data_IF_028698162218
#
_entry.id   IF_028698162218
#
_cell.length_a   1.000
_cell.length_b   1.000
_cell.length_c   1.000
_cell.angle_alpha   90.00
_cell.angle_beta   90.00
_cell.angle_gamma   90.00
#
_symmetry.space_group_name_H-M   'P 1'
#
loop_
_entity.id
_entity.type
_entity.pdbx_description
1 polymer ?
#
# COMPACT_ATOMS: atom_id res chain seq x y z
N UNK A 1 28.85 -6.73 6.04
CA UNK A 1 28.27 -5.95 5.44
C UNK A 1 27.88 -6.81 3.66
N UNK A 2 28.97 -7.59 2.69
CA UNK A 2 28.27 -7.95 1.98
C UNK A 2 27.21 -8.91 2.21
N UNK A 3 27.68 -10.35 3.45
CA UNK A 3 26.32 -11.49 4.11
C UNK A 3 25.00 -10.21 4.40
N UNK A 4 24.75 -9.31 4.71
CA UNK A 4 24.19 -8.08 5.24
C UNK A 4 22.80 -7.55 3.98
N UNK A 5 23.54 -7.54 3.16
CA UNK A 5 22.87 -7.06 1.52
C UNK A 5 22.51 -8.20 1.12
N UNK A 6 23.61 -9.22 1.09
CA UNK A 6 22.39 -10.50 0.38
C UNK A 6 21.46 -10.88 1.48
N UNK A 7 21.21 -10.43 2.33
CA UNK A 7 20.44 -11.47 3.23
C UNK A 7 18.94 -10.13 3.17
N UNK A 8 19.15 -8.61 2.81
CA UNK A 8 18.34 -7.59 2.64
C UNK A 8 17.64 -8.18 1.54
N UNK A 9 18.37 -8.76 0.52
CA UNK A 9 18.20 -8.27 -1.14
C UNK A 9 16.89 -10.08 -1.22
N UNK A 10 17.47 -10.76 -0.32
CA UNK A 10 16.92 -11.91 -0.31
C UNK A 10 15.64 -11.46 0.42
N UNK A 11 15.26 -10.84 1.24
CA UNK A 11 13.88 -10.66 1.98
C UNK A 11 13.42 -9.66 1.15
N UNK A 12 13.86 -8.75 -0.03
CA UNK A 12 13.48 -8.08 -0.92
C UNK A 12 12.61 -9.11 -1.84
N UNK A 13 13.87 -9.43 -2.54
CA UNK A 13 13.06 -10.41 -3.43
C UNK A 13 12.08 -11.33 -2.98
N UNK A 14 12.06 -12.25 -2.10
CA UNK A 14 10.45 -12.45 -1.30
C UNK A 14 9.22 -12.03 -1.15
N UNK A 15 9.42 -10.64 -0.74
CA UNK A 15 8.49 -9.90 -0.79
C UNK A 15 7.68 -8.82 -1.97
N UNK A 16 8.75 -8.94 -3.33
CA UNK A 16 8.19 -8.70 -4.90
C UNK A 16 7.73 -9.65 -5.58
N UNK A 17 6.70 -9.14 -6.04
CA UNK A 17 6.15 -9.92 -7.17
C UNK A 17 7.20 -10.62 -8.34
N UNK A 18 7.52 -11.64 -8.58
CA UNK A 18 9.21 -12.33 -9.43
C UNK A 18 9.35 -11.70 -10.27
N UNK A 19 8.57 -10.79 -11.14
CA UNK A 19 9.25 -10.18 -12.28
C UNK A 19 9.64 -8.52 -11.93
N UNK A 20 9.73 -8.05 -10.48
CA UNK A 20 10.18 -7.24 -10.03
C UNK A 20 11.67 -7.57 -9.26
N UNK A 21 11.50 -9.09 -9.19
CA UNK A 21 12.87 -9.68 -8.34
C UNK A 21 14.17 -8.90 -9.26
N UNK A 22 15.31 -8.61 -8.54
CA UNK A 22 16.74 -8.06 -9.23
C UNK A 22 16.09 -7.08 -10.23
N UNK A 23 15.48 -6.44 -10.57
CA UNK A 23 14.82 -5.17 -11.18
C UNK A 23 15.13 -3.73 -10.87
N UNK A 24 15.50 -3.67 -10.05
CA UNK A 24 15.92 -2.35 -8.79
C UNK A 24 15.82 -1.09 -9.51
N UNK A 25 16.34 -1.24 -10.54
CA UNK A 25 16.56 0.04 -11.40
C UNK A 25 15.37 0.31 -12.46
N UNK A 26 14.80 -0.33 -12.94
CA UNK A 26 13.73 -0.92 -14.21
C UNK A 26 12.56 -0.23 -14.01
N UNK A 27 12.01 0.34 -12.90
CA UNK A 27 10.44 0.06 -12.82
C UNK A 27 10.62 1.78 -13.10
N UNK A 28 9.66 2.47 -13.69
CA UNK A 28 9.95 3.66 -14.15
C UNK A 28 8.67 4.02 -12.93
N UNK A 29 9.31 4.87 -11.85
CA UNK A 29 8.35 5.85 -10.52
C UNK A 29 6.79 6.77 -11.91
N UNK A 30 6.86 7.08 -12.85
CA UNK A 30 6.22 7.82 -13.88
C UNK A 30 4.63 7.53 -13.81
N UNK A 31 4.16 8.43 -13.66
CA UNK A 31 2.35 8.10 -13.20
C UNK A 31 1.90 8.10 -15.27
N UNK A 32 0.89 7.25 -15.27
CA UNK A 32 0.52 6.97 -16.73
C UNK A 32 -1.15 7.67 -16.53
N UNK A 33 -1.15 8.24 -15.71
CA UNK A 33 -2.72 8.95 -15.30
C UNK A 33 -3.57 8.66 -15.06
N UNK A 34 -4.80 8.67 -14.50
CA UNK A 34 -5.96 8.01 -13.96
C UNK A 34 -6.92 7.62 -15.14
N UNK A 35 -7.47 6.86 -14.90
CA UNK A 35 -8.65 6.32 -16.24
C UNK A 35 -9.92 6.92 -15.45
N UNK A 36 -10.62 7.62 -16.38
CA UNK A 36 -11.92 8.55 -15.97
C UNK A 36 -12.78 7.05 -15.63
N UNK A 37 -13.59 7.70 -14.44
CA UNK A 37 -15.03 6.80 -14.57
C UNK A 37 -16.17 6.68 -15.59
N UNK A 38 -16.67 4.94 -15.66
CA UNK A 38 -17.82 4.48 -16.18
C UNK A 38 -18.80 4.90 -15.18
N UNK A 39 -19.84 5.06 -16.02
CA UNK A 39 -21.18 4.97 -15.08
C UNK A 39 -22.23 4.08 -15.95
N UNK A 40 -22.79 3.16 -14.98
CA UNK A 40 -24.21 2.32 -15.70
C UNK A 40 -25.53 3.41 -16.35
N UNK A 41 -26.02 2.83 -16.70
CA UNK A 41 -27.72 3.37 -16.74
C UNK A 41 -28.36 4.13 -15.60
N UNK A 42 -28.22 3.35 -14.27
CA UNK A 42 -28.63 3.87 -13.25
C UNK A 42 -28.08 5.10 -12.56
N UNK A 43 -26.48 5.35 -13.33
CA UNK A 43 -25.77 6.65 -12.90
C UNK A 43 -24.61 6.00 -11.84
N UNK A 44 -24.94 5.13 -11.81
CA UNK A 44 -23.94 4.30 -10.72
C UNK A 44 -22.29 4.11 -11.22
N UNK A 45 -21.54 3.76 -10.53
CA UNK A 45 -19.97 3.72 -11.15
C UNK A 45 -19.93 2.11 -11.59
N UNK A 46 -19.34 1.97 -12.86
CA UNK A 46 -19.12 0.24 -13.08
C UNK A 46 -17.48 0.20 -12.27
N UNK A 47 -17.43 -0.23 -11.46
CA UNK A 47 -15.86 -0.08 -10.68
C UNK A 47 -15.13 -1.42 -11.17
N UNK A 48 -16.13 -2.19 -11.81
CA UNK A 48 -15.40 -3.44 -12.56
C UNK A 48 -14.86 -3.23 -14.07
N UNK A 49 -15.13 -2.11 -14.53
CA UNK A 49 -14.70 -1.66 -15.73
C UNK A 49 -13.79 -0.63 -16.34
N UNK A 50 -13.52 0.03 -14.90
CA UNK A 50 -12.74 1.66 -14.89
C UNK A 50 -11.62 1.21 -15.50
N UNK A 51 -10.77 -0.20 -15.32
CA UNK A 51 -9.69 -0.32 -15.52
C UNK A 51 -9.16 -1.40 -16.94
N UNK A 52 -8.44 -1.10 -17.57
CA UNK A 52 -7.75 -1.66 -18.60
C UNK A 52 -6.21 -2.71 -18.56
N UNK A 53 -5.74 -1.92 -17.60
CA UNK A 53 -4.39 -2.28 -17.37
C UNK A 53 -4.04 -1.71 -15.77
N UNK A 54 -3.04 -2.53 -14.40
CA UNK A 54 -2.74 -1.78 -13.86
C UNK A 54 -1.46 -0.67 -13.85
N UNK A 55 -0.76 -0.44 -13.27
CA UNK A 55 0.53 0.29 -13.31
C UNK A 55 1.35 -0.21 -12.31
N UNK A 56 3.16 -0.49 -12.22
CA UNK A 56 3.64 -0.61 -11.18
C UNK A 56 3.68 -1.04 -9.86
N UNK A 57 3.36 -1.57 -8.95
CA UNK A 57 3.11 -1.83 -7.72
C UNK A 57 4.21 -0.35 -6.88
N UNK A 58 3.44 0.15 -6.59
CA UNK A 58 4.80 1.02 -5.62
C UNK A 58 5.69 0.51 -4.55
N UNK A 59 5.21 -0.21 -4.19
CA UNK A 59 6.35 -1.10 -3.20
C UNK A 59 7.27 -1.47 -4.20
N UNK A 60 6.92 -2.19 -5.45
CA UNK A 60 7.97 -2.18 -6.59
C UNK A 60 8.83 -0.67 -7.54
N UNK A 61 8.59 0.22 -6.89
CA UNK A 61 9.35 1.31 -6.99
C UNK A 61 8.03 1.74 -8.57
N UNK A 62 7.05 1.32 -8.81
CA UNK A 62 6.01 2.26 -9.77
C UNK A 62 5.84 3.51 -9.05
N UNK A 63 4.76 4.44 -9.27
CA UNK A 63 4.38 5.68 -9.18
C UNK A 63 2.90 5.23 -7.77
N UNK A 64 3.19 5.77 -6.37
CA UNK A 64 1.94 5.49 -5.59
C UNK A 64 0.72 5.87 -6.01
N UNK A 65 -0.02 5.53 -5.98
CA UNK A 65 -1.49 5.81 -6.74
C UNK A 65 -1.70 7.57 -6.45
N UNK A 66 -1.39 7.75 -5.13
CA UNK A 66 -1.34 9.06 -4.89
C UNK A 66 -0.18 10.03 -4.42
N UNK A 67 0.06 10.68 -4.77
CA UNK A 67 0.99 11.76 -4.25
C UNK A 67 1.27 11.90 -2.69
N UNK A 68 0.11 11.68 -1.55
CA UNK A 68 -0.18 12.27 -0.64
C UNK A 68 -0.90 10.88 0.34
N UNK A 69 -0.79 10.98 1.76
CA UNK A 69 -1.34 10.02 2.22
C UNK A 69 -2.87 10.07 2.65
N UNK A 70 -3.41 9.36 2.40
CA UNK A 70 -5.13 9.46 2.28
C UNK A 70 -5.57 9.21 3.70
N UNK A 71 -5.94 9.12 4.94
CA UNK A 71 -5.88 9.21 6.08
C UNK A 71 -8.03 9.38 6.04
N UNK A 72 -8.69 8.54 6.78
CA UNK A 72 -9.97 8.57 7.63
C UNK A 72 -9.93 10.15 8.28
N UNK A 73 -11.21 11.04 8.20
CA UNK A 73 -11.43 12.17 8.59
C UNK A 73 -11.51 11.71 10.10
N UNK A 74 -12.08 12.44 11.36
CA UNK A 74 -12.24 11.96 12.55
C UNK A 74 -14.04 11.33 11.64
N UNK A 75 -14.11 10.50 12.67
CA UNK A 75 -15.86 9.36 11.95
C UNK A 75 -17.32 10.59 12.60
N UNK A 76 -17.83 10.62 11.34
CA UNK A 76 -19.43 10.98 11.43
C UNK A 76 -19.71 10.58 11.16
N UNK A 77 -21.13 10.12 12.07
CA UNK A 77 -22.04 9.35 11.70
C UNK A 77 -23.48 9.99 10.71
N UNK A 78 -23.29 10.62 9.57
CA UNK A 78 -24.27 10.95 8.71
C UNK A 78 -24.85 10.08 7.71
N UNK A 79 -25.92 11.03 7.05
CA UNK A 79 -26.31 9.90 5.61
C UNK A 79 -25.26 10.00 4.70
N UNK A 80 -24.77 11.01 4.58
CA UNK A 80 -23.43 11.23 3.68
C UNK A 80 -22.48 9.77 3.81
N UNK A 81 -22.49 9.71 5.05
CA UNK A 81 -21.01 8.74 5.51
C UNK A 81 -21.31 7.59 5.23
N UNK A 82 -22.76 7.11 4.89
CA UNK A 82 -23.55 5.70 5.21
C UNK A 82 -23.28 5.53 3.78
N UNK A 83 -23.65 6.41 2.44
CA UNK A 83 -23.98 6.41 1.32
C UNK A 83 -22.26 6.46 1.29
N UNK A 84 -21.34 6.95 1.20
CA UNK A 84 -19.92 6.72 0.45
C UNK A 84 -19.26 5.35 1.24
N UNK A 85 -19.86 4.69 2.05
CA UNK A 85 -19.36 3.45 2.63
C UNK A 85 -20.04 2.53 2.05
N UNK A 86 -21.77 2.47 2.04
CA UNK A 86 -21.62 1.65 1.17
C UNK A 86 -21.51 1.68 -0.16
N UNK A 87 -21.30 2.54 -0.60
CA UNK A 87 -20.70 3.08 -2.18
C UNK A 87 -18.80 2.06 -2.39
N UNK A 88 -18.37 2.62 -1.18
CA UNK A 88 -16.74 2.28 -1.05
C UNK A 88 -17.09 0.69 -0.74
N UNK A 89 -17.58 0.01 -0.11
CA UNK A 89 -17.86 -1.31 0.14
C UNK A 89 -18.38 -2.17 -1.08
N UNK A 90 -19.66 -1.78 -1.79
CA UNK A 90 -19.41 -2.05 -3.44
C UNK A 90 -18.34 -2.17 -4.34
N UNK A 91 -17.61 -1.13 -4.44
CA UNK A 91 -17.04 -0.42 -5.23
C UNK A 91 -15.57 -1.96 -4.80
N UNK A 92 -15.58 -2.08 -3.83
CA UNK A 92 -14.14 -3.43 -3.47
C UNK A 92 -14.76 -4.26 -3.88
N UNK A 93 -16.47 -4.69 -3.12
CA UNK A 93 -16.65 -6.25 -3.90
C UNK A 93 -16.74 -6.53 -5.18
N UNK A 94 -16.96 -5.41 -6.79
CA UNK A 94 -16.94 -5.34 -7.44
C UNK A 94 -15.33 -5.57 -8.03
N UNK A 95 -14.79 -5.45 -7.55
CA UNK A 95 -13.07 -5.02 -8.31
C UNK A 95 -12.29 -6.07 -7.58
N UNK A 96 -12.83 -7.12 -5.95
CA UNK A 96 -11.67 -8.02 -5.80
C UNK A 96 -12.07 -9.26 -5.34
N UNK A 97 -13.83 -9.35 -5.68
CA UNK A 97 -14.52 -10.30 -5.09
C UNK A 97 -14.61 -10.49 -3.51
N UNK A 98 -13.61 -10.09 -2.63
CA UNK A 98 -13.17 -9.79 -1.49
C UNK A 98 -14.82 -9.57 -0.63
N UNK A 99 -15.18 -10.48 0.56
CA UNK A 99 -15.98 -9.77 1.44
C UNK A 99 -15.83 -8.62 2.30
N UNK A 100 -16.61 -8.02 2.04
CA UNK A 100 -16.64 -6.69 2.86
C UNK A 100 -17.80 -6.16 3.73
N UNK A 101 -17.45 -5.54 5.07
CA UNK A 101 -18.13 -5.10 5.94
C UNK A 101 -17.76 -3.42 6.72
N UNK A 102 -18.59 -3.05 6.96
CA UNK A 102 -19.01 -1.63 8.04
C UNK A 102 -18.01 -2.73 9.29
N UNK A 103 -17.16 -1.56 9.40
CA UNK A 103 -16.41 -1.95 11.05
C UNK A 103 -16.31 -1.73 11.73
N UNK A 104 -15.52 -0.23 12.05
CA UNK A 104 -16.37 0.57 13.11
C UNK A 104 -16.03 1.95 12.25
N UNK A 105 -16.48 3.37 13.02
CA UNK A 105 -17.02 4.15 12.27
C UNK A 105 -15.42 4.71 11.82
N UNK A 106 -15.19 5.37 10.50
CA UNK A 106 -13.95 5.86 9.33
C UNK A 106 -13.49 4.73 9.39
N UNK A 107 -13.79 3.20 8.89
CA UNK A 107 -13.13 2.76 8.76
C UNK A 107 -13.86 1.09 7.84
N UNK A 108 -13.68 0.71 6.78
CA UNK A 108 -14.28 -0.20 6.32
C UNK A 108 -13.68 -1.76 6.28
N UNK A 109 -13.79 -2.97 7.04
CA UNK A 109 -13.13 -4.08 6.97
C UNK A 109 -13.10 -4.83 5.53
N UNK A 110 -12.03 -5.15 4.86
CA UNK A 110 -12.03 -6.40 3.93
C UNK A 110 -11.55 -7.64 4.77
N UNK A 111 -11.94 -8.70 4.42
CA UNK A 111 -11.53 -10.19 4.47
C UNK A 111 -10.53 -10.53 3.91
N UNK A 112 -9.84 -10.56 3.86
CA UNK A 112 -8.58 -11.65 3.43
C UNK A 112 -8.74 -13.16 3.26
N UNK A 113 -8.26 -13.83 2.57
CA UNK A 113 -7.65 -15.24 2.73
C UNK A 113 -7.07 -15.53 3.85
N UNK A 114 -6.40 -14.42 4.51
CA UNK A 114 -5.07 -15.16 5.59
C UNK A 114 -4.56 -13.98 6.12
N UNK A 115 -4.02 -13.98 7.48
CA UNK A 115 -3.27 -13.14 8.09
C UNK A 115 -1.96 -12.77 6.97
N UNK A 116 -1.59 -13.70 6.20
CA UNK A 116 -0.59 -13.50 5.50
C UNK A 116 -0.65 -12.22 4.50
N UNK A 117 -2.03 -12.49 4.20
CA UNK A 117 -2.59 -12.12 2.65
C UNK A 117 -2.88 -10.38 3.22
N UNK A 118 -3.71 -10.29 4.57
CA UNK A 118 -3.84 -8.98 5.10
C UNK A 118 -2.82 -7.99 5.55
N UNK A 119 -1.56 -8.76 6.15
CA UNK A 119 -0.04 -8.39 6.23
C UNK A 119 0.59 -7.86 4.94
N UNK A 120 0.41 -8.14 4.19
CA UNK A 120 0.86 -7.88 2.51
C UNK A 120 0.12 -6.58 2.25
N UNK A 121 -1.12 -6.87 1.95
CA UNK A 121 -1.96 -6.06 1.57
C UNK A 121 -1.53 -4.42 2.43
N UNK A 122 -1.41 -4.94 3.45
CA UNK A 122 -1.33 -3.37 4.51
C UNK A 122 -0.02 -2.51 3.94
N UNK A 123 0.93 -3.75 3.78
CA UNK A 123 2.18 -2.83 3.07
C UNK A 123 1.95 -2.20 1.79
N UNK A 124 1.43 -2.96 0.94
CA UNK A 124 1.39 -2.74 -0.57
C UNK A 124 -0.04 -1.34 -0.45
N UNK A 125 -0.68 -1.64 0.12
CA UNK A 125 -1.82 -0.12 0.24
C UNK A 125 -1.23 1.17 0.78
N UNK A 126 -0.53 0.76 1.72
CA UNK A 126 0.42 2.11 2.30
C UNK A 126 0.98 2.58 1.66
N UNK A 127 1.92 1.54 0.84
CA UNK A 127 3.25 2.02 -0.13
C UNK A 127 2.49 2.83 -1.69
N UNK A 128 1.23 2.85 -1.70
CA UNK A 128 -0.03 3.29 -2.62
C UNK A 128 0.00 4.75 -2.08
N UNK A 129 0.60 5.10 -0.79
CA UNK A 129 -0.29 6.58 -0.14
C UNK A 129 -1.67 6.09 0.73
N UNK A 130 -2.59 5.06 0.50
CA UNK A 130 -3.57 4.99 1.48
C UNK A 130 -3.56 4.61 2.75
N UNK A 131 -3.75 5.20 4.13
CA UNK A 131 -3.75 4.45 4.99
C UNK A 131 -4.13 3.15 5.47
N UNK A 132 -3.77 2.30 5.60
CA UNK A 132 -4.65 0.80 5.81
C UNK A 132 -3.79 0.52 7.13
N UNK A 133 -4.58 -0.26 7.80
CA UNK A 133 -5.14 -1.17 9.57
C UNK A 133 -5.16 -2.27 9.48
N UNK A 134 -4.93 -2.88 10.38
CA UNK A 134 -4.85 -4.78 10.39
C UNK A 134 -5.62 -5.09 11.65
N UNK A 135 -6.66 -6.10 11.72
CA UNK A 135 -7.18 -7.14 12.30
C UNK A 135 -7.32 -8.57 12.26
N UNK A 136 -6.20 -9.19 12.77
CA UNK A 136 -5.66 -10.38 12.07
C UNK A 136 -5.85 -10.41 10.31
N UNK A 137 -6.69 -11.35 9.95
CA UNK A 137 -7.14 -11.42 8.39
C UNK A 137 -8.04 -10.61 7.81
N UNK A 138 -8.58 -9.11 8.91
CA UNK A 138 -9.18 -8.19 8.23
C UNK A 138 -7.92 -7.19 8.08
N UNK A 139 -8.39 -6.64 6.35
CA UNK A 139 -7.23 -5.29 6.41
C UNK A 139 -8.52 -4.35 6.82
N UNK A 140 -8.30 -3.18 7.23
CA UNK A 140 -9.06 -1.94 7.50
C UNK A 140 -8.60 -0.84 6.25
N UNK A 141 -9.69 -0.25 5.33
CA UNK A 141 -9.46 0.56 4.83
C UNK A 141 -10.33 2.33 4.82
N UNK A 142 -10.09 3.40 4.92
CA UNK A 142 -10.49 4.50 5.40
C UNK A 142 -11.47 5.10 4.87
N UNK A 143 -12.33 5.53 5.37
CA UNK A 143 -13.99 5.82 5.00
C UNK A 143 -13.94 7.50 5.63
N UNK A 144 -14.52 8.34 5.02
CA UNK A 144 -15.31 9.62 5.31
C UNK A 144 -16.67 10.14 4.63
N UNK A 145 -17.44 10.94 5.26
CA UNK A 145 -18.26 11.23 4.99
C UNK A 145 -17.59 12.41 3.45
N UNK A 146 -16.69 13.03 3.33
CA UNK A 146 -16.37 13.98 3.09
C UNK A 146 -15.80 12.87 1.64
N UNK A 147 -15.63 12.25 1.48
CA UNK A 147 -14.94 11.57 0.29
C UNK A 147 -15.90 11.53 -0.84
N UNK A 148 -15.21 11.70 -2.52
CA UNK A 148 -16.20 12.02 -3.03
C UNK A 148 -15.60 10.74 -3.81
N UNK A 149 -16.18 10.64 -5.12
CA UNK A 149 -16.76 8.76 -5.83
C UNK A 149 -15.33 9.14 -6.62
N UNK A 150 -15.10 10.51 -7.45
CA UNK A 150 -14.11 10.19 -8.36
C UNK A 150 -12.73 10.22 -7.80
N UNK A 151 -12.41 10.68 -6.58
CA UNK A 151 -10.95 11.11 -5.76
C UNK A 151 -11.09 10.10 -4.87
N UNK A 152 -11.47 10.41 -3.18
CA UNK A 152 -10.81 10.14 -2.68
C UNK A 152 -11.74 8.10 -2.63
N UNK A 153 -12.93 8.05 -2.58
CA UNK A 153 -13.15 6.69 -3.15
C UNK A 153 -12.48 5.64 -4.02
N UNK A 154 -12.44 6.62 -5.01
CA UNK A 154 -11.40 5.41 -6.45
C UNK A 154 -10.28 5.62 -5.99
N UNK A 155 -9.62 6.21 -5.24
CA UNK A 155 -7.63 6.30 -4.84
C UNK A 155 -7.74 4.89 -3.98
N UNK A 156 -9.23 4.47 -2.61
CA UNK A 156 -9.26 3.21 -1.96
C UNK A 156 -8.88 1.96 -2.72
N UNK A 157 -10.20 2.59 -3.62
CA UNK A 157 -10.31 1.17 -4.80
C UNK A 157 -9.45 0.63 -5.15
N UNK A 158 -8.42 1.86 -6.26
CA UNK A 158 -7.67 1.58 -6.61
C UNK A 158 -6.32 0.85 -6.31
N UNK A 159 -6.27 1.43 -5.30
CA UNK A 159 -4.95 1.19 -4.46
C UNK A 159 -5.46 -0.18 -3.98
N UNK A 160 -6.42 -0.99 -3.76
CA UNK A 160 -6.38 -2.11 -2.93
C UNK A 160 -6.74 -2.86 -4.21
N UNK A 161 -7.59 -2.59 -5.08
CA UNK A 161 -7.88 -3.59 -6.62
C UNK A 161 -6.35 -3.76 -6.92
N UNK A 162 -5.12 -2.46 -7.09
CA UNK A 162 -4.01 -2.83 -7.78
C UNK A 162 -3.00 -3.82 -7.13
N UNK A 163 -2.93 -3.63 -5.36
CA UNK A 163 -2.79 -4.55 -4.83
C UNK A 163 -2.52 -5.93 -4.94
N UNK A 164 -4.04 -6.15 -4.50
CA UNK A 164 -4.75 -7.74 -4.75
C UNK A 164 -4.48 -8.14 -6.26
N UNK A 165 -4.71 -7.77 -6.95
CA UNK A 165 -4.31 -8.04 -8.13
C UNK A 165 -2.76 -8.85 -8.00
N UNK A 166 -1.53 -8.05 -7.68
CA UNK A 166 -0.20 -8.59 -7.28
C UNK A 166 -0.38 -9.66 -6.20
N UNK A 167 -1.14 -9.89 -5.18
CA UNK A 167 -1.12 -10.31 -3.77
C UNK A 167 -1.57 -11.95 -5.09
N UNK A 168 -2.60 -11.96 -5.40
CA UNK A 168 -3.87 -13.00 -6.39
C UNK A 168 -3.14 -13.69 -7.35
N UNK A 169 -2.76 -12.84 -8.21
CA UNK A 169 -2.18 -12.87 -9.58
C UNK A 169 -0.89 -13.13 -10.05
N UNK A 170 0.55 -12.53 -9.11
CA UNK A 170 1.28 -12.32 -9.17
C UNK A 170 2.52 -12.64 -8.53
N UNK A 171 2.37 -13.19 -6.77
CA UNK A 171 3.05 -13.85 -5.67
C UNK A 171 3.19 -15.40 -6.13
N UNK A 172 3.87 -15.77 -5.64
CA UNK A 172 3.96 -17.30 -5.38
C UNK A 172 3.45 -17.75 -4.42
N UNK A 173 2.92 -19.17 -4.33
CA UNK A 173 2.54 -19.61 -3.37
C UNK A 173 3.63 -19.79 -1.73
N UNK A 174 5.05 -20.14 -2.30
CA UNK A 174 5.97 -19.76 -1.48
C UNK A 174 6.19 -18.43 -0.82
N UNK A 175 6.22 -17.07 -1.95
CA UNK A 175 5.97 -16.14 -1.00
C UNK A 175 5.13 -15.76 -0.28
N UNK A 176 3.71 -16.33 -0.52
CA UNK A 176 2.63 -15.64 0.38
C UNK A 176 3.01 -16.80 1.75
N UNK A 177 3.41 -17.60 1.41
CA UNK A 177 4.11 -18.17 3.24
C UNK A 177 4.65 -17.26 3.69
N UNK A 178 6.06 -16.75 3.43
CA UNK A 178 7.10 -15.97 4.03
C UNK A 178 6.15 -14.62 4.66
N UNK A 179 5.06 -14.03 4.16
CA UNK A 179 4.78 -13.20 4.66
C UNK A 179 3.68 -13.16 5.68
N UNK A 180 3.85 -14.39 5.93
CA UNK A 180 2.71 -15.06 6.99
C UNK A 180 3.97 -14.39 8.71
N UNK A 181 3.96 -13.72 9.04
CA UNK A 181 4.23 -13.02 9.74
C UNK A 181 3.94 -11.74 10.60
N UNK A 182 3.84 -11.52 12.10
CA UNK A 182 3.83 -10.73 13.35
C UNK A 182 3.40 -9.39 12.76
N UNK A 183 2.60 -8.63 13.17
CA UNK A 183 2.26 -7.26 13.06
C UNK A 183 3.10 -6.07 13.03
N UNK A 184 2.78 -5.13 11.60
CA UNK A 184 3.28 -4.16 11.38
C UNK A 184 3.21 -3.16 12.44
N UNK A 185 4.22 -2.33 12.88
CA UNK A 185 3.82 -1.12 13.92
C UNK A 185 2.87 -0.28 13.24
N UNK A 186 1.79 -0.18 13.75
CA UNK A 186 1.02 0.85 12.83
C UNK A 186 1.36 2.45 13.76
N UNK A 187 1.80 3.82 12.39
CA UNK A 187 1.62 4.66 13.18
C UNK A 187 1.68 5.74 14.68
N UNK A 188 0.09 5.07 15.34
CA UNK A 188 -0.39 5.08 16.12
C UNK A 188 -0.46 7.11 16.41
N UNK A 189 -0.21 7.64 17.56
CA UNK A 189 -0.60 9.01 17.69
C UNK A 189 0.35 9.86 17.34
N UNK A 190 1.69 8.77 17.35
CA UNK A 190 3.07 9.57 16.93
C UNK A 190 3.10 9.97 15.50
N UNK A 191 2.46 9.41 14.33
CA UNK A 191 1.68 9.88 13.14
C UNK A 191 3.25 9.10 12.16
N UNK A 192 3.51 9.84 11.33
CA UNK A 192 4.86 9.66 10.23
C UNK A 192 5.86 10.71 10.69
N UNK A 193 7.26 10.12 10.39
CA UNK A 193 8.32 10.84 10.25
C UNK A 193 8.78 10.52 9.10
N UNK A 194 9.09 11.76 8.35
CA UNK A 194 9.46 12.03 6.93
C UNK A 194 10.93 12.47 6.78
N UNK A 195 11.25 11.41 5.60
CA UNK A 195 12.92 11.02 5.68
C UNK A 195 13.38 11.74 4.23
N UNK A 196 14.40 12.92 3.75
CA UNK A 196 14.44 13.41 3.00
C UNK A 196 15.34 12.24 2.15
N UNK A 197 15.32 11.39 0.83
CA UNK A 197 16.34 11.00 0.39
C UNK A 197 17.04 11.71 -0.95
N UNK A 198 18.80 11.30 -1.18
CA UNK A 198 18.98 12.14 -2.40
C UNK A 198 18.74 12.33 -3.59
N UNK A 199 17.69 11.03 -3.76
CA UNK A 199 17.17 10.94 -5.08
C UNK A 199 15.91 9.90 -4.65
N UNK A 200 14.57 9.60 -5.71
CA UNK A 200 13.98 8.76 -5.93
C UNK A 200 14.55 7.40 -6.50
N UNK A 201 15.37 7.38 -6.86
CA UNK A 201 15.38 5.80 -6.88
C UNK A 201 16.60 5.09 -5.38
N UNK A 202 17.21 5.89 -4.55
CA UNK A 202 17.26 6.16 -3.06
C UNK A 202 16.14 5.90 -2.00
N UNK A 203 15.00 6.59 -2.18
CA UNK A 203 13.85 6.34 -1.92
C UNK A 203 12.74 4.87 -1.62
N UNK A 204 13.15 4.74 -3.31
CA UNK A 204 12.57 3.33 -3.88
C UNK A 204 13.51 2.25 -3.02
N UNK A 205 14.61 2.18 -2.97
CA UNK A 205 15.49 1.24 -2.31
C UNK A 205 15.45 1.20 -1.33
N UNK A 206 14.85 2.39 -0.43
CA UNK A 206 14.94 1.91 1.06
C UNK A 206 13.56 1.57 1.26
N UNK A 207 12.56 2.28 0.71
CA UNK A 207 11.08 2.03 0.99
C UNK A 207 11.12 0.38 1.20
N UNK A 208 11.97 -0.75 0.37
CA UNK A 208 11.98 -2.02 0.28
C UNK A 208 12.57 -2.49 1.18
N UNK A 209 13.74 -2.01 1.11
CA UNK A 209 14.56 -2.30 2.39
C UNK A 209 13.83 -2.02 3.75
N UNK A 210 13.09 -1.39 4.11
CA UNK A 210 12.38 -0.90 5.06
C UNK A 210 11.49 -1.59 5.31
N UNK A 211 10.40 -1.57 4.16
CA UNK A 211 8.75 -2.06 4.22
C UNK A 211 9.79 -4.32 4.66
N UNK A 212 10.36 -4.65 4.26
CA UNK A 212 10.83 -6.42 4.66
C UNK A 212 11.39 -6.26 6.03
N UNK A 213 11.82 -5.39 6.88
CA UNK A 213 11.65 -5.36 7.99
C UNK A 213 10.70 -5.11 8.28
N UNK A 214 9.66 -5.40 8.80
CA UNK A 214 8.08 -5.22 9.11
C UNK A 214 7.56 -3.87 9.57
N UNK A 215 7.83 -2.76 9.25
CA UNK A 215 8.22 -1.58 9.43
C UNK A 215 7.07 -1.00 8.21
N UNK A 216 5.83 0.04 8.02
CA UNK A 216 5.28 0.23 7.48
C UNK A 216 5.39 1.77 6.91
N UNK A 217 5.76 1.62 5.74
CA UNK A 217 6.62 3.12 4.66
C UNK A 217 6.00 2.57 3.71
N UNK A 218 6.09 4.21 3.15
CA UNK A 218 5.59 5.13 1.91
C UNK A 218 6.48 6.23 1.50
N UNK A 219 5.89 6.63 0.30
CA UNK A 219 6.67 7.90 -0.36
C UNK A 219 6.36 8.62 -0.59
N UNK A 220 6.68 9.98 -0.92
CA UNK A 220 6.59 11.13 -1.35
C UNK A 220 6.93 12.03 -2.19
N UNK A 221 7.51 11.61 -3.65
CA UNK A 221 8.36 11.57 -4.53
C UNK A 221 9.95 11.08 -4.01
N UNK A 222 10.75 12.39 -3.57
CA UNK A 222 12.19 11.51 -3.23
C UNK A 222 12.17 11.38 -1.62
N UNK A 223 10.99 11.17 -0.81
CA UNK A 223 10.74 11.31 0.46
C UNK A 223 10.36 10.35 0.95
N UNK A 224 10.71 9.47 1.86
CA UNK A 224 10.36 8.48 2.62
C UNK A 224 9.38 8.42 4.25
N UNK A 225 8.66 7.88 4.55
CA UNK A 225 7.60 8.30 5.52
C UNK A 225 6.97 6.89 6.17
N UNK A 226 7.74 6.72 7.39
CA UNK A 226 7.92 5.93 8.24
C UNK A 226 7.02 6.37 9.80
N UNK A 227 6.48 5.04 10.39
CA UNK A 227 6.00 5.85 11.61
C UNK A 227 7.11 5.89 12.78
N UNK A 228 6.21 7.00 13.53
CA UNK A 228 7.28 8.10 13.89
C UNK A 228 8.01 7.16 15.20
N UNK A 229 7.66 6.02 15.45
CA UNK A 229 8.28 5.28 16.84
C UNK A 229 9.74 5.25 16.74
N UNK A 230 10.48 4.84 17.37
CA UNK A 230 11.89 4.71 17.87
C UNK A 230 12.45 3.71 16.87
N UNK A 231 12.06 2.04 17.10
CA UNK A 231 11.96 0.74 15.71
C UNK A 231 11.80 1.23 14.69
N UNK A 232 11.19 2.10 13.70
CA UNK A 232 11.33 2.58 12.40
C UNK A 232 12.23 3.45 12.28
N UNK A 233 12.46 4.43 13.16
CA UNK A 233 13.83 5.13 12.97
C UNK A 233 14.89 4.72 12.96
N UNK A 234 15.40 3.04 13.87
CA UNK A 234 16.40 2.36 13.87
C UNK A 234 16.44 2.05 12.62
N UNK A 235 15.37 0.97 12.20
CA UNK A 235 15.20 0.07 11.17
C UNK A 235 16.15 1.26 9.96
N UNK A 236 15.04 2.03 9.92
CA UNK A 236 15.70 3.58 8.62
C UNK A 236 17.29 4.25 8.77
N UNK A 237 17.57 4.02 9.50
CA UNK A 237 18.81 4.40 10.40
C UNK A 237 20.05 2.87 9.57
N UNK A 238 20.08 1.92 9.96
CA UNK A 238 20.42 0.81 9.34
C UNK A 238 20.27 0.66 7.77
N UNK A 239 18.92 0.37 7.23
CA UNK A 239 18.64 0.83 5.99
C UNK A 239 19.39 2.05 5.24
N UNK A 240 19.55 2.69 5.99
CA UNK A 240 20.37 3.87 4.98
C UNK A 240 22.20 3.75 5.07
N UNK A 241 22.59 2.87 6.39
CA UNK A 241 23.98 2.67 6.38
C UNK A 241 24.05 1.47 5.21
N UNK A 242 23.51 0.53 4.77
CA UNK A 242 23.42 -0.28 4.08
C UNK A 242 23.25 0.13 2.33
N UNK A 243 22.22 0.98 1.99
CA UNK A 243 22.25 1.92 0.84
C UNK A 243 23.71 2.46 0.49
N UNK A 244 24.26 3.30 1.75
CA UNK A 244 25.38 4.27 0.83
C UNK A 244 26.53 2.86 1.05
N UNK A 245 26.75 1.99 1.48
CA UNK A 245 27.68 0.74 1.05
C UNK A 245 27.15 0.40 -0.59
N UNK A 246 26.37 0.87 -0.83
CA UNK A 246 26.09 0.10 -2.07
C UNK A 246 26.21 1.42 -3.40
N UNK A 247 26.66 2.60 -2.97
CA UNK A 247 27.22 3.50 -3.90
C UNK A 247 28.94 2.95 -4.49
N UNK A 248 29.10 3.14 -5.47
CA UNK A 248 30.47 3.65 -6.29
C UNK A 248 30.91 4.61 -5.33
N UNK A 249 32.76 4.49 -4.78
CA UNK A 249 32.80 5.71 -4.37
C UNK A 249 34.32 6.16 -5.90
#
# INVERSE_FOLDING_TARGET
MTDELAALDAKINALLPPRYQHCYGSVSASSMGSASLKYDADGRVEWDRIWTTFCDLALAGGPPHRGTLLDPVLPEDSPRYREVEAELCRAIRLTTLLPVESDSPGWVGVACESEAAAAWLQVAVVAENVTARRRGSVLLLPVAASFRIEKEVKNVVVALAKSYHYWDGHLTAGQKELTAGELLAEPGDAGWHRVECPDEAAAVWLLRAVAVERVLVRREGNALCVPAGVHAREVVANAWRLWQATIPH
#
